data_IF_085609273658
#
_entry.id   IF_085609273658
#
_cell.length_a   1.000
_cell.length_b   1.000
_cell.length_c   1.000
_cell.angle_alpha   90.00
_cell.angle_beta   90.00
_cell.angle_gamma   90.00
#
_symmetry.space_group_name_H-M   'P 1'
#
loop_
_entity.id
_entity.type
_entity.pdbx_description
1 polymer ?
#
# COMPACT_ATOMS: atom_id res chain seq x y z
N UNK A 1 -7.30 16.46 -13.65
CA UNK A 1 -6.01 16.45 -13.15
C UNK A 1 -5.54 17.55 -12.46
N UNK A 2 -5.97 18.30 -12.63
CA UNK A 2 -5.51 19.73 -11.55
C UNK A 2 -6.23 19.40 -10.69
N UNK A 3 -7.43 18.67 -9.87
CA UNK A 3 -7.69 18.49 -8.92
C UNK A 3 -7.32 17.23 -7.84
N UNK A 4 -6.06 16.18 -8.69
CA UNK A 4 -4.98 15.70 -7.97
C UNK A 4 -3.90 15.92 -7.47
N UNK A 5 -3.35 16.74 -8.28
CA UNK A 5 -2.16 17.93 -7.92
C UNK A 5 -2.52 18.64 -6.98
N UNK A 6 -3.45 19.18 -6.91
CA UNK A 6 -4.23 20.04 -5.83
C UNK A 6 -4.36 18.95 -4.09
N UNK A 7 -4.70 18.25 -4.49
CA UNK A 7 -4.86 17.26 -3.05
C UNK A 7 -3.41 16.65 -2.83
N UNK A 8 -2.61 15.83 -3.66
CA UNK A 8 -1.47 15.39 -3.17
C UNK A 8 -0.77 17.03 -2.81
N UNK A 9 -0.85 18.19 -3.20
CA UNK A 9 -0.30 19.29 -2.21
C UNK A 9 -0.24 19.93 -1.27
N UNK A 10 -1.74 20.02 -1.13
CA UNK A 10 -2.46 20.10 0.08
C UNK A 10 -2.00 18.89 1.43
N UNK A 11 -2.09 17.68 0.72
CA UNK A 11 -2.25 16.91 1.84
C UNK A 11 -0.56 16.93 2.52
N UNK A 12 0.62 16.94 1.41
CA UNK A 12 1.53 16.97 2.03
C UNK A 12 1.71 18.44 2.69
N UNK A 13 1.43 19.78 2.23
CA UNK A 13 1.34 20.68 3.28
C UNK A 13 0.95 20.53 4.92
N UNK A 14 0.23 19.95 4.47
CA UNK A 14 -1.20 19.83 5.86
C UNK A 14 -0.28 18.74 6.71
N UNK A 15 0.30 17.51 6.27
CA UNK A 15 1.03 16.51 7.23
C UNK A 15 2.91 16.65 7.23
N UNK A 16 3.36 17.85 6.81
CA UNK A 16 4.11 18.14 6.63
C UNK A 16 5.45 17.17 5.50
N UNK A 17 4.89 16.26 4.43
CA UNK A 17 5.56 15.67 3.79
C UNK A 17 6.41 16.38 2.65
N UNK A 18 6.71 15.87 2.13
CA UNK A 18 7.55 15.94 0.67
C UNK A 18 7.50 14.75 -0.56
N UNK A 19 6.73 14.68 -1.21
CA UNK A 19 6.20 13.71 -2.19
C UNK A 19 6.05 14.01 -3.76
N UNK A 20 7.16 13.45 -4.40
CA UNK A 20 6.83 13.59 -6.05
C UNK A 20 5.75 12.62 -6.46
N UNK A 21 5.04 13.98 -7.26
CA UNK A 21 4.05 13.01 -8.11
C UNK A 21 4.59 12.48 -9.88
N UNK A 22 3.97 11.27 -9.92
CA UNK A 22 3.97 11.17 -11.46
C UNK A 22 2.88 10.13 -12.07
N UNK A 23 3.06 10.10 -13.00
CA UNK A 23 1.78 9.23 -13.74
C UNK A 23 3.05 8.63 -15.04
N UNK A 24 3.74 8.10 -14.86
CA UNK A 24 4.75 6.86 -15.48
C UNK A 24 4.51 6.18 -14.84
N UNK A 25 4.18 5.03 -14.98
CA UNK A 25 4.09 3.91 -14.38
C UNK A 25 5.24 2.93 -14.63
N UNK A 26 6.15 2.62 -12.70
CA UNK A 26 6.89 1.54 -13.15
C UNK A 26 6.45 0.31 -14.00
N UNK A 27 7.65 -0.43 -14.55
CA UNK A 27 7.45 -1.34 -14.68
C UNK A 27 7.03 -2.48 -13.95
N UNK A 28 6.09 -3.48 -14.44
CA UNK A 28 5.16 -4.01 -13.54
C UNK A 28 4.02 -4.03 -12.63
N UNK A 29 3.60 -2.70 -12.71
CA UNK A 29 2.48 -2.15 -12.10
C UNK A 29 1.72 -1.08 -13.26
N UNK A 30 1.22 -1.96 -14.75
CA UNK A 30 0.71 -1.46 -15.59
C UNK A 30 -1.00 -1.62 -15.35
N UNK A 31 -1.11 -2.69 -14.33
CA UNK A 31 -2.17 -2.81 -14.18
C UNK A 31 -3.02 -2.02 -12.44
N UNK A 32 -1.69 -1.41 -11.63
CA UNK A 32 -2.23 -0.96 -10.39
C UNK A 32 -2.91 0.19 -10.62
N UNK A 33 -3.77 0.65 -9.78
CA UNK A 33 -4.36 2.12 -10.07
C UNK A 33 -3.43 3.05 -9.42
N UNK A 34 -2.30 2.93 -8.48
CA UNK A 34 -1.17 3.60 -8.26
C UNK A 34 -0.10 2.80 -7.32
N UNK A 35 0.59 3.92 -6.79
CA UNK A 35 1.82 3.22 -5.96
C UNK A 35 2.68 4.00 -5.72
N UNK A 36 2.82 4.03 -4.33
CA UNK A 36 3.56 5.09 -3.34
C UNK A 36 5.42 3.85 -3.16
N UNK A 37 6.02 4.25 -4.04
CA UNK A 37 7.63 3.82 -4.07
C UNK A 37 8.44 5.06 -3.23
N UNK A 38 9.05 4.52 -2.06
CA UNK A 38 9.93 4.79 -0.70
C UNK A 38 10.86 4.98 -1.58
N UNK A 39 11.45 3.99 -2.18
CA UNK A 39 12.89 4.31 -2.60
C UNK A 39 13.13 5.83 -3.48
N UNK A 40 12.43 6.12 -4.23
CA UNK A 40 12.63 7.23 -4.75
C UNK A 40 11.52 8.52 -4.86
N UNK A 41 11.20 8.49 -3.08
CA UNK A 41 9.80 9.25 -2.52
C UNK A 41 9.30 10.00 -3.54
N UNK A 42 8.25 8.76 -4.37
CA UNK A 42 7.29 8.67 -5.50
C UNK A 42 6.05 8.45 -5.39
N UNK A 43 5.04 9.30 -5.96
CA UNK A 43 3.75 8.12 -5.70
C UNK A 43 3.50 8.37 -6.96
N UNK A 44 2.74 7.24 -7.40
CA UNK A 44 2.65 6.81 -9.01
C UNK A 44 1.41 6.64 -9.17
N UNK A 45 0.50 7.35 -9.98
CA UNK A 45 -0.75 7.40 -10.46
C UNK A 45 -0.98 7.03 -11.87
N UNK A 46 -1.99 5.42 -12.09
CA UNK A 46 -2.56 5.60 -13.54
C UNK A 46 -3.11 6.12 -13.96
N UNK A 47 -3.04 7.36 -14.60
CA UNK A 47 -3.89 7.96 -15.48
C UNK A 47 -5.15 7.19 -16.33
N UNK A 48 -4.22 6.15 -16.92
CA UNK A 48 -4.90 5.54 -18.16
C UNK A 48 -6.17 4.58 -17.17
N UNK A 49 -5.94 4.18 -16.29
CA UNK A 49 -7.22 3.61 -15.87
C UNK A 49 -7.85 4.22 -15.01
N UNK A 50 -7.22 5.14 -14.14
CA UNK A 50 -7.95 6.11 -13.09
C UNK A 50 -8.70 7.41 -13.88
N UNK A 51 -8.65 7.33 -15.17
CA UNK A 51 -9.84 8.42 -15.74
C UNK A 51 -10.39 8.35 -15.82
N UNK A 52 -11.83 6.96 -16.03
CA UNK A 52 -12.13 6.31 -16.67
C UNK A 52 -13.80 6.42 -14.96
N UNK A 53 -12.91 6.04 -13.67
CA UNK A 53 -12.82 5.43 -12.04
C UNK A 53 -14.15 7.04 -12.03
N UNK A 54 -15.02 6.41 -11.48
CA UNK A 54 -15.56 7.35 -10.91
C UNK A 54 -14.90 7.98 -9.19
N UNK A 55 -15.09 9.74 -9.23
CA UNK A 55 -14.57 10.28 -8.18
C UNK A 55 -13.86 9.15 -6.78
N UNK A 56 -15.19 8.68 -6.44
CA UNK A 56 -15.05 8.18 -4.95
C UNK A 56 -13.56 6.91 -4.56
N UNK A 57 -13.48 6.33 -6.00
CA UNK A 57 -12.58 5.26 -6.58
C UNK A 57 -11.25 5.93 -6.62
N UNK A 58 -11.13 6.76 -7.70
CA UNK A 58 -10.02 8.01 -7.72
C UNK A 58 -9.43 8.28 -6.23
N UNK A 59 -10.53 9.00 -5.32
CA UNK A 59 -9.55 9.38 -3.95
C UNK A 59 -9.46 8.34 -3.18
N UNK A 60 -9.98 6.95 -3.25
CA UNK A 60 -9.59 6.25 -2.55
C UNK A 60 -8.11 5.48 -2.41
N UNK A 61 -7.89 4.92 -3.62
CA UNK A 61 -6.59 4.76 -4.31
C UNK A 61 -5.49 5.83 -4.04
N UNK A 62 -5.94 7.28 -4.31
CA UNK A 62 -4.87 8.45 -4.13
C UNK A 62 -4.70 8.35 -2.68
N UNK A 63 -5.83 8.67 -1.67
CA UNK A 63 -5.59 8.73 -0.11
C UNK A 63 -5.10 7.44 0.22
N UNK A 64 -5.22 5.93 -0.47
CA UNK A 64 -3.98 4.89 0.40
C UNK A 64 -2.60 4.92 0.29
N UNK A 65 -2.54 5.47 -1.39
CA UNK A 65 -0.86 5.72 -1.42
C UNK A 65 -0.38 6.82 -0.66
N UNK A 66 -1.03 8.13 -0.62
CA UNK A 66 -0.45 9.08 0.11
C UNK A 66 -0.44 8.63 1.58
N UNK A 67 -1.35 7.75 2.26
CA UNK A 67 -1.15 7.28 3.97
C UNK A 67 -0.01 6.07 3.32
N UNK A 68 0.53 5.38 2.90
CA UNK A 68 2.00 4.84 2.34
C UNK A 68 2.72 5.54 2.91
N UNK A 69 2.84 6.70 1.85
CA UNK A 69 3.86 7.86 2.25
C UNK A 69 4.26 8.33 3.62
N UNK A 70 2.64 8.75 4.01
CA UNK A 70 3.23 8.90 5.67
C UNK A 70 3.63 8.10 6.84
N UNK A 71 3.16 6.66 6.34
CA UNK A 71 3.71 5.07 7.09
C UNK A 71 5.44 5.42 6.78
N UNK A 72 5.83 5.33 5.95
CA UNK A 72 7.49 5.21 5.50
C UNK A 72 8.16 6.73 6.23
N UNK A 73 7.56 8.13 5.89
CA UNK A 73 8.22 9.24 6.20
C UNK A 73 8.09 9.96 7.58
N UNK A 74 6.73 9.09 8.23
CA UNK A 74 6.82 9.40 9.70
C UNK A 74 6.07 8.25 10.68
N UNK A 75 7.30 7.00 10.73
CA UNK A 75 6.59 6.07 10.87
C UNK A 75 6.03 5.96 12.59
N UNK A 76 6.71 6.97 13.19
CA UNK A 76 6.69 7.35 14.77
C UNK A 76 5.42 7.89 15.16
N UNK A 77 4.78 7.73 13.71
CA UNK A 77 2.66 8.42 14.18
C UNK A 77 1.94 7.29 14.07
N UNK A 78 2.51 5.96 14.03
CA UNK A 78 1.75 4.80 13.82
C UNK A 78 2.32 3.65 15.02
N UNK A 79 1.35 2.49 14.87
CA UNK A 79 2.03 1.80 16.24
C UNK A 79 2.85 0.42 15.57
N UNK A 80 3.63 0.09 16.59
CA UNK A 80 4.79 -0.66 16.12
C UNK A 80 4.79 -1.56 15.16
N UNK A 81 2.86 -2.15 14.78
CA UNK A 81 3.03 -3.55 13.99
C UNK A 81 2.56 -2.55 12.41
N UNK A 82 2.74 -1.60 12.31
CA UNK A 82 2.34 -0.26 11.21
C UNK A 82 4.08 0.03 11.11
N UNK A 83 5.23 -0.53 11.93
CA UNK A 83 6.27 0.44 11.97
C UNK A 83 7.09 -1.14 11.47
N UNK A 84 6.96 -1.91 11.87
CA UNK A 84 7.53 -3.36 11.28
C UNK A 84 7.04 -3.73 10.10
N UNK A 85 5.85 -3.79 10.16
CA UNK A 85 5.35 -4.22 9.01
C UNK A 85 5.30 -3.81 7.38
N UNK A 86 5.77 -2.01 7.36
CA UNK A 86 6.32 -1.18 6.38
C UNK A 86 6.82 -2.13 5.40
N UNK A 87 8.06 -2.91 5.84
CA UNK A 87 9.20 -3.09 5.15
C UNK A 87 9.09 -4.50 4.15
N UNK A 88 7.97 -4.95 4.32
CA UNK A 88 7.12 -5.98 3.71
C UNK A 88 6.21 -6.24 2.83
N UNK A 89 6.18 -6.53 1.95
CA UNK A 89 5.09 -6.87 1.26
C UNK A 89 5.20 -8.63 0.20
N UNK A 90 3.96 -8.76 0.42
CA UNK A 90 3.34 -10.24 -0.30
C UNK A 90 2.48 -10.48 -0.88
N UNK A 91 2.72 -10.68 -1.75
CA UNK A 91 1.55 -11.21 -2.91
C UNK A 91 0.84 -12.03 -2.57
N UNK A 92 -0.02 -12.08 -3.75
CA UNK A 92 -0.78 -13.31 -3.71
C UNK A 92 -0.33 -14.13 -4.23
N UNK A 93 0.09 -14.57 -4.98
CA UNK A 93 1.28 -15.87 -5.70
C UNK A 93 2.29 -15.93 -4.45
N UNK A 94 2.87 -15.57 -3.56
CA UNK A 94 3.58 -15.91 -2.70
C UNK A 94 5.00 -15.00 -3.06
N UNK A 95 5.04 -14.24 -3.64
CA UNK A 95 6.30 -13.55 -4.65
C UNK A 95 6.40 -12.15 -3.42
N UNK A 96 7.38 -12.10 -2.74
CA UNK A 96 7.73 -11.04 -1.45
C UNK A 96 8.89 -10.22 -1.65
N UNK A 97 8.74 -9.20 -0.98
CA UNK A 97 10.17 -8.20 -0.94
C UNK A 97 9.88 -7.71 0.22
N UNK A 98 11.45 -7.20 0.34
CA UNK A 98 11.35 -6.77 2.00
C UNK A 98 12.57 -5.45 1.54
N UNK A 99 12.03 -4.26 2.14
CA UNK A 99 13.06 -3.25 1.67
C UNK A 99 14.02 -2.78 2.68
N UNK A 100 15.35 -3.28 1.99
CA UNK A 100 16.74 -3.17 3.24
C UNK A 100 17.76 -1.89 2.27
N UNK A 101 18.17 -1.10 2.95
CA UNK A 101 19.30 -0.21 2.58
C UNK A 101 18.50 0.53 1.24
N UNK A 102 17.22 1.23 1.46
CA UNK A 102 16.40 1.35 0.44
C UNK A 102 16.40 0.77 -1.17
N UNK A 103 16.46 -0.92 -1.13
CA UNK A 103 16.11 -1.65 -2.26
C UNK A 103 15.00 -2.47 -1.67
N UNK A 104 14.13 -2.74 -2.45
CA UNK A 104 13.78 -4.01 -2.71
C UNK A 104 13.81 -5.32 -3.00
N UNK A 105 14.09 -6.08 -1.83
CA UNK A 105 14.75 -7.53 -1.96
C UNK A 105 14.02 -8.50 -2.38
N UNK A 106 13.37 -8.97 -3.77
CA UNK A 106 12.51 -9.63 -3.82
C UNK A 106 13.14 -11.80 -3.52
N UNK A 107 11.99 -12.27 -3.24
CA UNK A 107 11.67 -13.41 -2.88
C UNK A 107 10.70 -14.19 -3.54
N UNK A 108 10.70 -15.90 -2.96
CA UNK A 108 9.42 -16.39 -3.43
C UNK A 108 9.22 -17.32 -2.57
N UNK A 109 7.97 -17.57 -1.80
CA UNK A 109 8.07 -18.27 -0.96
C UNK A 109 6.81 -18.91 -0.95
N UNK A 110 6.34 -20.65 -0.65
CA UNK A 110 6.00 -21.85 -1.32
C UNK A 110 4.84 -21.83 -0.02
N UNK A 111 3.72 -21.57 -0.74
CA UNK A 111 2.13 -21.84 -0.31
C UNK A 111 1.06 -21.64 -0.91
N UNK A 112 -0.50 -21.10 -0.73
CA UNK A 112 -1.56 -21.15 -1.73
C UNK A 112 -1.66 -19.91 -1.89
N UNK A 113 -2.74 -19.57 -2.95
CA UNK A 113 -2.84 -18.37 -3.12
C UNK A 113 -3.95 -17.76 -1.93
N UNK A 114 -4.50 -18.64 -1.86
CA UNK A 114 -5.74 -18.88 -0.60
C UNK A 114 -5.31 -17.80 0.83
N UNK A 115 -3.63 -18.37 1.24
CA UNK A 115 -3.06 -18.26 2.34
C UNK A 115 -2.42 -16.97 1.94
N UNK A 116 -1.72 -16.17 0.62
CA UNK A 116 -1.37 -15.31 0.80
C UNK A 116 -2.27 -14.19 0.96
N UNK A 117 -3.33 -14.13 -0.23
CA UNK A 117 -4.60 -13.10 -0.07
C UNK A 117 -4.58 -13.13 1.31
N UNK A 118 -5.06 -14.07 1.94
CA UNK A 118 -4.88 -13.51 3.85
C UNK A 118 -3.86 -13.03 4.43
N UNK A 119 -2.69 -13.04 4.01
CA UNK A 119 -1.82 -12.54 4.63
C UNK A 119 -1.86 -11.07 4.19
N UNK A 120 -1.62 -10.87 2.53
CA UNK A 120 -1.70 -9.60 2.17
C UNK A 120 -2.82 -8.45 2.70
N UNK A 121 -4.01 -9.40 2.73
CA UNK A 121 -5.45 -8.01 3.27
C UNK A 121 -5.22 -8.19 4.81
N UNK A 122 -4.34 -8.84 5.41
CA UNK A 122 -4.30 -8.58 7.02
C UNK A 122 -3.18 -7.67 7.27
N UNK A 123 -2.08 -7.14 6.23
CA UNK A 123 -1.53 -6.65 6.87
C UNK A 123 -1.77 -5.47 7.52
N UNK A 124 -1.02 -5.02 8.74
CA UNK A 124 -1.21 -3.72 9.11
C UNK A 124 -1.16 -2.51 8.98
N UNK A 125 -0.10 -1.84 7.83
CA UNK A 125 0.04 -1.15 7.09
C UNK A 125 -1.19 -0.65 6.11
N UNK A 126 -1.39 -2.08 5.08
CA UNK A 126 -2.64 -1.51 4.29
C UNK A 126 -4.17 -1.53 4.60
N UNK A 127 -3.80 -1.94 5.67
CA UNK A 127 -5.53 -2.68 6.77
C UNK A 127 -5.40 -0.71 7.28
N UNK A 128 -4.62 0.04 7.91
CA UNK A 128 -4.44 2.11 8.00
C UNK A 128 -4.40 2.65 6.68
N UNK A 129 -4.38 1.96 5.40
CA UNK A 129 -4.41 2.98 4.25
C UNK A 129 -5.56 2.93 3.74
N UNK A 130 -6.21 1.50 3.69
CA UNK A 130 -7.84 1.50 3.16
C UNK A 130 -8.88 1.82 4.40
N UNK A 131 -8.68 1.74 5.91
CA UNK A 131 -9.54 2.90 6.71
C UNK A 131 -9.43 4.39 6.44
N UNK A 132 -8.07 4.79 6.34
CA UNK A 132 -7.37 6.02 5.95
C UNK A 132 -8.18 6.59 4.61
N UNK A 133 -8.10 6.24 3.82
CA UNK A 133 -8.80 6.05 2.38
C UNK A 133 -10.11 6.52 2.45
N UNK A 134 -10.67 5.16 3.06
CA UNK A 134 -12.25 5.45 2.91
C UNK A 134 -13.22 6.47 3.46
N UNK A 135 -12.02 6.93 4.50
CA UNK A 135 -12.47 7.89 5.46
C UNK A 135 -12.79 9.51 4.92
N UNK A 136 -11.18 9.63 3.79
CA UNK A 136 -11.08 10.46 3.70
C UNK A 136 -11.65 10.76 2.36
N UNK A 137 -11.82 9.68 1.26
CA UNK A 137 -13.11 9.48 0.14
C UNK A 137 -14.49 9.93 0.67
N UNK A 138 -14.91 9.61 2.01
CA UNK A 138 -16.48 9.65 2.75
C UNK A 138 -16.89 11.39 2.57
N UNK A 139 -15.37 11.71 3.26
CA UNK A 139 -15.27 13.16 3.46
C UNK A 139 -15.69 13.57 2.59
N UNK A 140 -14.71 13.55 1.29
CA UNK A 140 -15.43 14.44 0.20
C UNK A 140 -16.46 14.45 -0.47
N UNK A 141 -16.28 12.92 -0.86
CA UNK A 141 -17.77 12.30 -1.88
C UNK A 141 -19.13 12.12 -1.22
N UNK A 142 -19.31 12.03 0.64
CA UNK A 142 -20.18 11.54 0.84
C UNK A 142 -19.99 9.76 0.67
N UNK A 143 -21.24 9.24 1.33
CA UNK A 143 -21.55 8.29 2.09
C UNK A 143 -22.32 7.09 0.90
N UNK A 144 -21.22 6.71 0.31
CA UNK A 144 -22.23 5.84 -0.98
C UNK A 144 -22.32 3.98 -0.73
N UNK A 145 -23.13 3.72 -1.42
CA UNK A 145 -23.27 2.05 -0.88
C UNK A 145 -22.00 1.76 -2.10
N UNK A 146 -21.60 1.71 -3.59
CA UNK A 146 -20.42 1.78 -4.02
C UNK A 146 -19.16 2.08 -3.31
N UNK A 147 -18.46 2.76 -2.49
CA UNK A 147 -17.93 3.29 -1.92
C UNK A 147 -17.67 2.18 -0.54
N UNK A 148 -18.45 1.53 -0.04
CA UNK A 148 -18.77 1.08 0.94
C UNK A 148 -18.04 -0.54 0.43
N UNK A 149 -18.91 -1.10 -0.53
CA UNK A 149 -18.54 -1.74 -1.21
C UNK A 149 -16.67 -2.00 -1.85
N UNK A 150 -16.27 -0.91 -2.47
CA UNK A 150 -14.85 -0.92 -2.53
C UNK A 150 -14.29 -1.00 -0.96
N UNK A 151 -14.49 -0.15 0.23
CA UNK A 151 -13.77 0.07 1.26
C UNK A 151 -14.09 -2.10 1.70
N UNK A 152 -15.12 -2.21 1.30
CA UNK A 152 -15.38 -4.15 1.70
C UNK A 152 -14.17 -4.97 1.28
N UNK A 153 -14.62 -4.80 0.21
CA UNK A 153 -13.54 -5.53 -1.20
C UNK A 153 -11.81 -5.42 -0.41
N UNK A 154 -11.23 -4.34 0.01
CA UNK A 154 -10.29 -4.42 0.33
C UNK A 154 -9.93 -4.44 1.97
N UNK A 155 -10.95 -4.63 2.84
CA UNK A 155 -10.70 -5.34 4.10
C UNK A 155 -10.96 -6.72 4.42
N UNK A 156 -10.10 -7.38 4.98
CA UNK A 156 -10.28 -8.66 4.83
C UNK A 156 -11.54 -9.17 6.18
N UNK A 157 -12.20 -9.90 5.36
CA UNK A 157 -13.72 -10.75 6.20
C UNK A 157 -13.07 -11.41 8.23
N UNK A 158 -11.98 -11.43 7.54
CA UNK A 158 -11.02 -12.50 9.16
C UNK A 158 -10.22 -12.01 9.10
N UNK A 159 -9.39 -11.00 10.23
CA UNK A 159 -8.48 -11.15 10.42
C UNK A 159 -7.16 -11.66 10.91
N UNK A 160 -5.49 -11.93 10.01
CA UNK A 160 -4.74 -12.86 10.36
C UNK A 160 -4.10 -12.31 11.90
N UNK A 161 -3.97 -13.22 12.71
CA UNK A 161 -3.12 -12.65 14.01
C UNK A 161 -1.55 -11.78 13.35
N UNK A 162 -1.50 -10.49 14.34
CA UNK A 162 0.16 -10.49 13.52
C UNK A 162 1.24 -11.27 14.22
N UNK A 163 1.11 -12.24 14.99
CA UNK A 163 2.46 -13.46 14.85
C UNK A 163 2.45 -13.69 14.00
N UNK A 164 1.65 -14.31 13.25
CA UNK A 164 1.27 -15.10 11.89
C UNK A 164 2.05 -14.41 10.68
N UNK A 165 1.77 -13.18 10.50
CA UNK A 165 2.40 -12.06 9.92
C UNK A 165 4.29 -12.72 10.42
N UNK A 166 4.48 -12.01 11.44
CA UNK A 166 5.69 -12.39 11.61
C UNK A 166 6.79 -13.67 11.42
N UNK A 167 5.56 -14.67 11.47
CA UNK A 167 6.26 -16.01 11.14
C UNK A 167 6.53 -16.11 9.52
N UNK A 168 5.66 -14.91 8.64
CA UNK A 168 5.83 -14.64 7.01
C UNK A 168 7.16 -14.00 6.97
N UNK A 169 7.22 -12.95 7.80
CA UNK A 169 8.16 -11.89 7.83
C UNK A 169 9.74 -12.57 8.25
N UNK A 170 10.04 -13.28 8.90
CA UNK A 170 11.11 -14.12 9.21
C UNK A 170 11.39 -15.53 8.03
N UNK A 171 10.18 -15.75 7.75
CA UNK A 171 10.61 -16.42 6.01
C UNK A 171 11.14 -15.80 4.87
N UNK A 172 10.60 -14.86 4.90
CA UNK A 172 11.05 -13.70 3.87
C UNK A 172 12.42 -13.52 3.82
N UNK A 173 13.31 -13.23 5.70
CA UNK A 173 14.05 -12.99 6.11
C UNK A 173 15.06 -14.46 5.40
N UNK A 174 14.99 -15.22 5.64
CA UNK A 174 15.82 -16.44 5.57
C UNK A 174 15.69 -16.88 4.17
N UNK A 175 14.49 -16.25 3.16
CA UNK A 175 14.75 -16.80 2.09
C UNK A 175 15.98 -15.13 1.24
N UNK A 176 15.40 -14.36 1.36
CA UNK A 176 16.55 -13.02 1.08
C UNK A 176 17.95 -13.49 1.65
N UNK A 177 18.69 -13.89 2.42
CA UNK A 177 19.80 -14.50 3.25
C UNK A 177 19.99 -15.37 2.64
N UNK A 178 19.63 -16.20 1.99
CA UNK A 178 20.04 -17.52 1.28
C UNK A 178 20.31 -16.96 0.52
N UNK A 179 19.85 -16.16 -0.37
CA UNK A 179 19.69 -15.90 -1.90
C UNK A 179 21.41 -14.95 -1.94
N UNK A 180 21.72 -14.47 -0.85
CA UNK A 180 22.99 -13.70 -0.68
C UNK A 180 24.21 -14.68 -0.76
N UNK A 181 23.92 -15.88 -0.68
CA UNK A 181 25.42 -16.72 -0.44
C UNK A 181 24.50 -17.69 -1.37
N UNK A 182 24.39 -17.97 -2.64
CA UNK A 182 23.98 -18.72 -3.86
C UNK A 182 24.88 -17.83 -4.99
#
# INVERSE_FOLDING_TARGET
>A
MSDIETIVNDFCRENGLSVKLSYDMPSGYETAYGTYDITVNTLFLNVAILQDAPKYEVLFYLFHELRHAMQYLYPSLFSEQIQESRFYVVLYNGVCYKLIDNEWKECALVGSEEYFTRVYMSLPYEIDANRYAYEKAKKLCGDSAELIELYKLWMPAERLDYDEHRKVFARIDNCIERKRYD
#
